data_IF_485231824284
#
_entry.id   IF_485231824284
#
_cell.length_a   1.000
_cell.length_b   1.000
_cell.length_c   1.000
_cell.angle_alpha   90.00
_cell.angle_beta   90.00
_cell.angle_gamma   90.00
#
_symmetry.space_group_name_H-M   'P 1'
#
loop_
_entity.id
_entity.type
_entity.pdbx_description
1 polymer ?
#
# COMPACT_ATOMS: atom_id res chain seq x y z
N UNK A 1 -12.09 2.22 -57.06
CA UNK A 1 -11.24 1.30 -56.20
C UNK A 1 -11.60 1.16 -54.67
N UNK A 2 -12.09 0.24 -54.72
CA UNK A 2 -12.62 -0.36 -53.03
C UNK A 2 -11.67 -0.18 -52.64
N UNK A 3 -11.68 0.22 -51.05
CA UNK A 3 -10.65 -0.04 -49.71
C UNK A 3 -11.89 -0.55 -48.56
N UNK A 4 -11.76 -1.40 -48.36
CA UNK A 4 -12.20 -2.27 -47.26
C UNK A 4 -11.09 -1.84 -46.49
N UNK A 5 -11.99 -1.73 -45.12
CA UNK A 5 -11.24 -1.52 -43.49
C UNK A 5 -11.52 -3.26 -43.16
N UNK A 6 -10.55 -4.16 -42.90
CA UNK A 6 -10.79 -5.07 -41.81
C UNK A 6 -10.77 -4.95 -40.13
N UNK A 7 -11.62 -5.40 -39.82
CA UNK A 7 -12.25 -5.28 -38.32
C UNK A 7 -11.17 -6.93 -37.38
N UNK A 8 -10.36 -6.56 -36.82
CA UNK A 8 -10.04 -8.07 -35.89
C UNK A 8 -8.69 -7.79 -35.36
N UNK A 9 -9.01 -7.87 -33.61
CA UNK A 9 -8.39 -8.65 -32.83
C UNK A 9 -6.68 -8.83 -32.27
N UNK A 10 -6.56 -8.14 -31.40
CA UNK A 10 -5.94 -8.79 -29.83
C UNK A 10 -4.21 -8.78 -29.53
N UNK A 11 -3.99 -7.87 -29.00
CA UNK A 11 -2.76 -8.32 -29.02
C UNK A 11 -2.97 -9.40 -27.28
N UNK A 12 -1.77 -10.70 -27.79
CA UNK A 12 -1.26 -11.26 -26.93
C UNK A 12 -0.23 -10.63 -25.72
N UNK A 13 -0.17 -11.03 -24.81
CA UNK A 13 0.33 -10.32 -23.50
C UNK A 13 1.02 -12.00 -23.30
N UNK A 14 2.35 -11.83 -23.48
CA UNK A 14 3.28 -13.13 -23.11
C UNK A 14 3.19 -13.42 -21.48
N UNK A 15 3.11 -14.61 -21.34
CA UNK A 15 3.59 -15.36 -19.77
C UNK A 15 4.52 -15.13 -18.63
N UNK A 16 4.66 -14.87 -17.95
CA UNK A 16 5.58 -15.14 -17.36
C UNK A 16 5.26 -15.62 -15.75
N UNK A 17 5.88 -16.45 -15.31
CA UNK A 17 4.97 -17.67 -14.43
C UNK A 17 4.29 -17.47 -12.70
N UNK A 18 3.52 -18.64 -12.80
CA UNK A 18 3.18 -18.95 -11.41
C UNK A 18 3.74 -19.18 -10.06
N UNK A 19 3.73 -18.60 -8.68
CA UNK A 19 3.59 -19.52 -7.88
C UNK A 19 3.88 -18.53 -6.95
N UNK A 20 2.91 -17.94 -6.10
CA UNK A 20 2.58 -18.22 -4.25
C UNK A 20 1.45 -18.59 -3.93
N UNK A 21 0.97 -19.40 -3.91
CA UNK A 21 -0.61 -19.49 -3.40
C UNK A 21 -0.25 -19.22 -1.50
N UNK A 22 -1.33 -18.82 -1.44
CA UNK A 22 -0.99 -18.61 0.43
C UNK A 22 -1.80 -17.00 0.78
N UNK A 23 -2.90 -16.84 0.99
CA UNK A 23 -3.49 -16.17 2.00
C UNK A 23 -3.90 -14.24 1.54
N UNK A 24 -4.74 -14.07 0.99
CA UNK A 24 -5.60 -12.77 1.87
C UNK A 24 -7.06 -12.99 0.56
N UNK A 25 -8.15 -13.34 0.99
CA UNK A 25 -9.39 -12.85 0.64
C UNK A 25 -9.81 -11.32 0.55
N UNK A 26 -9.44 -10.91 -0.77
CA UNK A 26 -10.28 -9.48 -1.08
C UNK A 26 -11.66 -9.31 -0.75
N UNK A 27 -12.35 -8.82 -0.54
CA UNK A 27 -13.88 -8.78 -0.24
C UNK A 27 -13.87 -7.81 -1.82
N UNK A 28 -14.88 -8.81 -2.63
CA UNK A 28 -15.35 -8.01 -4.08
C UNK A 28 -16.23 -6.44 -3.49
N UNK A 29 -15.37 -5.43 -4.23
CA UNK A 29 -16.57 -4.24 -3.98
C UNK A 29 -17.71 -4.14 -4.86
N UNK A 30 -18.50 -4.29 -4.46
CA UNK A 30 -19.70 -3.73 -5.28
C UNK A 30 -19.48 -2.87 -5.96
N UNK A 31 -19.83 -2.63 -7.34
CA UNK A 31 -20.07 -1.05 -8.04
C UNK A 31 -20.85 -0.39 -7.14
N UNK A 32 -20.56 0.82 -5.92
CA UNK A 32 -21.76 1.64 -5.50
C UNK A 32 -22.57 2.32 -6.97
N UNK A 33 -23.92 1.95 -7.23
CA UNK A 33 -24.66 2.86 -8.06
C UNK A 33 -24.94 4.18 -7.47
N UNK A 34 -24.91 5.28 -8.00
CA UNK A 34 -25.11 7.03 -7.15
C UNK A 34 -26.47 6.76 -7.41
N UNK A 35 -26.95 6.40 -6.53
CA UNK A 35 -28.22 6.98 -6.07
C UNK A 35 -28.36 8.32 -5.27
N UNK A 36 -27.99 9.04 -5.83
CA UNK A 36 -28.63 10.52 -5.53
C UNK A 36 -28.25 11.99 -6.88
N UNK A 37 -29.32 12.35 -7.21
CA UNK A 37 -29.50 13.70 -8.34
C UNK A 37 -29.06 13.00 -9.62
N UNK A 38 -29.80 12.60 -10.52
CA UNK A 38 -31.02 13.87 -11.02
C UNK A 38 -30.66 14.25 -11.81
N UNK A 39 -30.30 13.74 -12.88
CA UNK A 39 -29.93 14.69 -14.25
C UNK A 39 -29.36 14.00 -15.42
N UNK A 40 -30.03 12.62 -15.92
CA UNK A 40 -29.94 12.08 -17.48
C UNK A 40 -29.58 13.75 -18.37
N UNK A 41 -28.58 14.36 -18.52
CA UNK A 41 -28.63 15.07 -19.32
C UNK A 41 -28.88 14.57 -20.72
N UNK A 42 -30.19 14.54 -21.16
CA UNK A 42 -30.56 14.61 -22.68
C UNK A 42 -29.74 14.65 -23.68
N UNK A 43 -29.45 13.69 -24.66
CA UNK A 43 -28.10 14.12 -25.83
C UNK A 43 -28.61 15.19 -26.36
N UNK A 44 -27.63 16.28 -26.87
CA UNK A 44 -28.65 17.59 -27.59
C UNK A 44 -29.02 16.85 -28.67
N UNK A 45 -30.43 17.40 -28.48
CA UNK A 45 -31.13 16.96 -29.60
C UNK A 45 -30.54 17.27 -31.38
N UNK A 46 -30.01 15.99 -31.75
CA UNK A 46 -29.30 16.08 -33.29
C UNK A 46 -30.10 16.33 -34.06
N UNK A 47 -30.67 18.06 -34.38
CA UNK A 47 -30.73 19.62 -35.05
C UNK A 47 -29.72 18.95 -36.14
N UNK A 48 -29.64 18.24 -37.24
CA UNK A 48 -28.80 18.03 -38.10
C UNK A 48 -28.42 19.57 -38.72
N UNK A 49 -27.52 19.89 -38.04
CA UNK A 49 -26.61 20.99 -38.61
C UNK A 49 -25.89 20.87 -39.98
N UNK A 50 -26.30 22.09 -41.07
CA UNK A 50 -25.81 21.65 -41.70
C UNK A 50 -24.55 21.54 -41.67
N UNK A 51 -23.77 20.38 -42.63
CA UNK A 51 -22.46 20.19 -42.90
C UNK A 51 -21.79 21.32 -42.81
N UNK A 52 -21.25 21.23 -41.97
CA UNK A 52 -20.30 22.59 -41.89
C UNK A 52 -19.21 22.89 -42.94
N UNK A 53 -19.00 23.85 -43.55
CA UNK A 53 -18.36 24.45 -44.42
C UNK A 53 -16.65 24.54 -44.36
N UNK A 54 -15.76 23.39 -45.15
CA UNK A 54 -14.75 23.66 -43.89
C UNK A 54 -13.68 24.60 -44.21
N UNK A 55 -13.73 25.07 -45.43
CA UNK A 55 -13.17 26.33 -45.73
C UNK A 55 -13.47 27.52 -44.73
N UNK A 56 -14.86 27.68 -44.19
CA UNK A 56 -14.89 28.49 -43.38
C UNK A 56 -14.18 29.09 -42.36
N UNK A 57 -14.35 30.40 -41.97
CA UNK A 57 -13.47 31.13 -40.57
C UNK A 57 -13.69 30.40 -39.20
N UNK A 58 -15.07 30.20 -39.19
CA UNK A 58 -15.57 29.62 -38.14
C UNK A 58 -15.06 28.09 -37.47
N UNK A 59 -15.06 27.56 -38.71
CA UNK A 59 -13.84 26.20 -38.77
C UNK A 59 -12.89 26.26 -38.53
N UNK A 60 -11.59 26.69 -38.76
CA UNK A 60 -10.61 27.16 -38.58
C UNK A 60 -10.53 27.62 -37.40
N UNK A 61 -11.42 28.60 -36.69
CA UNK A 61 -11.18 29.03 -35.46
C UNK A 61 -11.87 27.85 -34.44
N UNK A 62 -12.76 27.26 -34.59
CA UNK A 62 -12.91 25.91 -33.82
C UNK A 62 -11.43 24.83 -33.92
N UNK A 63 -11.20 24.61 -35.26
CA UNK A 63 -9.88 23.95 -34.69
C UNK A 63 -8.95 24.19 -34.66
N UNK A 64 -8.38 25.37 -34.41
CA UNK A 64 -7.61 26.10 -33.67
C UNK A 64 -7.31 25.65 -32.11
N UNK A 65 -9.23 26.36 -31.79
CA UNK A 65 -9.16 26.08 -29.92
C UNK A 65 -9.09 24.92 -30.24
N UNK A 66 -9.50 24.00 -30.77
CA UNK A 66 -9.24 22.07 -30.47
C UNK A 66 -8.35 21.75 -30.30
N UNK A 67 -7.32 22.34 -31.26
CA UNK A 67 -5.81 21.69 -31.27
C UNK A 67 -5.46 22.30 -30.55
N UNK A 68 -5.35 23.43 -29.20
CA UNK A 68 -4.34 23.56 -28.48
C UNK A 68 -5.41 22.94 -27.09
N UNK A 69 -6.44 23.01 -26.92
CA UNK A 69 -7.19 22.13 -25.86
C UNK A 69 -6.68 20.62 -25.57
N UNK A 70 -6.54 20.29 -27.08
CA UNK A 70 -6.04 18.98 -27.31
C UNK A 70 -4.42 18.67 -26.15
N UNK A 71 -3.55 19.69 -27.43
CA UNK A 71 -1.62 19.84 -26.41
C UNK A 71 -1.90 20.26 -25.07
N UNK A 72 -3.03 21.12 -24.80
CA UNK A 72 -3.42 21.42 -22.89
C UNK A 72 -3.55 20.01 -22.58
N UNK A 73 -3.97 19.53 -22.87
CA UNK A 73 -4.90 17.70 -22.23
C UNK A 73 -3.48 17.20 -22.03
N UNK A 74 -2.97 16.87 -23.52
CA UNK A 74 -2.10 16.06 -23.74
C UNK A 74 -0.97 16.39 -22.75
N UNK A 75 -0.29 17.76 -22.31
CA UNK A 75 0.23 18.14 -21.60
C UNK A 75 0.02 17.90 -19.95
N UNK A 76 -0.97 18.18 -19.57
CA UNK A 76 -1.26 18.17 -18.25
C UNK A 76 -1.56 16.55 -18.16
N UNK A 77 -1.70 15.72 -18.75
CA UNK A 77 -1.53 14.30 -19.02
C UNK A 77 -0.23 13.55 -18.40
N UNK A 78 0.91 14.12 -19.08
CA UNK A 78 2.26 14.30 -19.05
C UNK A 78 2.98 14.05 -17.57
N UNK A 79 2.47 15.86 -17.97
CA UNK A 79 2.73 16.42 -16.26
C UNK A 79 2.18 15.82 -15.14
N UNK A 80 1.18 15.52 -14.88
CA UNK A 80 0.78 14.83 -14.03
C UNK A 80 1.48 13.20 -13.39
N UNK A 81 1.75 12.57 -14.85
CA UNK A 81 2.39 11.26 -15.03
C UNK A 81 3.85 11.47 -14.29
N UNK A 82 4.41 12.53 -14.83
CA UNK A 82 6.04 13.15 -13.95
C UNK A 82 5.93 13.06 -12.51
N UNK A 83 4.91 13.87 -12.33
CA UNK A 83 4.47 14.66 -11.02
C UNK A 83 4.30 13.41 -10.11
N UNK A 84 3.44 12.69 -10.71
CA UNK A 84 3.53 11.01 -9.48
C UNK A 84 4.55 10.31 -9.28
N UNK A 85 5.70 10.00 -10.73
CA UNK A 85 6.86 9.39 -10.70
C UNK A 85 7.68 9.91 -9.39
N UNK A 86 8.08 11.48 -9.37
CA UNK A 86 8.71 12.36 -8.49
C UNK A 86 8.37 11.91 -7.28
N UNK A 87 6.50 11.92 -7.11
CA UNK A 87 6.64 11.79 -5.51
C UNK A 87 6.79 10.37 -5.11
N UNK A 88 6.62 9.56 -5.84
CA UNK A 88 6.82 7.81 -5.25
C UNK A 88 8.09 7.65 -5.21
N UNK A 89 9.23 8.41 -5.95
CA UNK A 89 10.70 8.70 -5.71
C UNK A 89 10.65 9.10 -4.61
N UNK A 90 10.21 10.35 -3.82
CA UNK A 90 10.58 11.28 -2.55
C UNK A 90 9.64 10.44 -1.78
N UNK A 91 8.88 9.95 -1.90
CA UNK A 91 8.40 8.60 -1.30
C UNK A 91 9.21 7.60 -0.80
N UNK A 92 9.91 7.08 -1.06
CA UNK A 92 11.40 5.88 -1.03
C UNK A 92 11.88 6.21 -0.10
N UNK A 93 13.03 7.74 -0.82
CA UNK A 93 14.01 7.77 -0.33
C UNK A 93 13.66 8.64 1.11
N UNK A 94 12.13 8.72 1.67
CA UNK A 94 12.03 9.37 3.08
C UNK A 94 11.58 7.89 3.68
N UNK A 95 10.63 7.00 2.92
CA UNK A 95 11.09 5.63 3.85
C UNK A 95 12.13 4.89 4.18
N UNK A 96 13.37 4.85 2.71
CA UNK A 96 14.25 4.12 4.07
C UNK A 96 15.22 4.92 4.42
N UNK A 97 15.12 6.46 4.65
CA UNK A 97 15.65 7.54 5.78
C UNK A 97 14.79 6.50 7.02
N UNK A 98 13.79 6.69 6.82
CA UNK A 98 12.84 6.43 7.91
C UNK A 98 12.90 4.78 8.99
N UNK A 99 13.17 3.93 7.77
CA UNK A 99 13.68 2.69 8.03
C UNK A 99 15.04 2.64 8.55
N UNK A 100 16.01 3.42 8.22
CA UNK A 100 17.38 3.35 9.07
C UNK A 100 17.14 3.99 10.14
N UNK A 101 16.85 4.87 10.33
CA UNK A 101 16.36 5.98 11.85
C UNK A 101 15.68 4.81 12.42
N UNK A 102 14.64 3.56 12.56
CA UNK A 102 13.89 3.02 13.45
C UNK A 102 14.82 2.04 13.41
N UNK A 103 15.68 1.31 12.54
CA UNK A 103 16.71 0.82 12.87
C UNK A 103 17.94 1.24 13.74
N UNK A 104 18.24 2.16 13.67
CA UNK A 104 19.18 2.67 14.77
C UNK A 104 18.96 2.82 16.42
N UNK A 105 17.62 3.14 16.47
CA UNK A 105 17.04 3.75 17.76
C UNK A 105 16.39 2.23 18.01
N UNK A 106 16.22 1.07 17.67
CA UNK A 106 16.10 0.24 18.36
C UNK A 106 17.66 -0.48 18.59
N UNK A 107 18.67 -0.53 17.86
CA UNK A 107 20.23 -0.94 18.08
C UNK A 107 20.07 -0.32 19.29
N UNK A 108 19.82 0.92 19.86
CA UNK A 108 19.90 1.94 21.00
C UNK A 108 19.52 1.74 22.01
N UNK A 109 18.08 0.89 21.83
CA UNK A 109 17.17 0.28 22.82
C UNK A 109 17.66 -0.90 23.42
N UNK A 110 17.83 -1.71 22.59
CA UNK A 110 18.62 -2.98 22.86
C UNK A 110 19.93 -2.82 23.36
N UNK A 111 20.70 -2.01 23.25
CA UNK A 111 21.82 -1.59 24.20
C UNK A 111 22.00 -1.74 25.13
N UNK A 112 20.77 -0.62 25.61
CA UNK A 112 20.63 -0.12 26.93
C UNK A 112 19.58 -0.90 27.71
N UNK A 113 19.08 -2.18 27.48
CA UNK A 113 18.17 -3.36 27.86
C UNK A 113 19.13 -3.85 27.80
N UNK A 114 20.00 -4.66 27.32
CA UNK A 114 21.34 -5.46 27.62
C UNK A 114 22.36 -4.84 28.70
N UNK A 115 22.59 -3.69 28.59
CA UNK A 115 23.25 -2.84 29.99
C UNK A 115 22.62 -3.21 31.06
N UNK A 116 21.04 -2.87 31.39
CA UNK A 116 20.59 -2.45 32.11
C UNK A 116 20.12 -4.70 32.62
N UNK A 117 20.09 -5.83 32.06
CA UNK A 117 19.97 -7.02 32.20
C UNK A 117 21.28 -7.46 32.95
N UNK A 118 22.45 -6.71 32.26
CA UNK A 118 23.63 -7.31 32.72
C UNK A 118 24.39 -6.80 34.06
N UNK A 119 23.74 -5.50 34.25
CA UNK A 119 23.70 -5.14 35.67
C UNK A 119 22.67 -5.99 36.44
N UNK A 120 21.88 -5.71 36.23
CA UNK A 120 20.40 -6.88 37.39
C UNK A 120 21.20 -8.25 37.75
N UNK A 121 21.99 -9.08 36.52
CA UNK A 121 22.10 -10.40 36.89
C UNK A 121 23.54 -10.34 37.48
N UNK A 122 24.56 -9.56 37.47
CA UNK A 122 25.44 -9.07 38.61
C UNK A 122 24.93 -8.74 39.96
N UNK A 123 24.08 -7.93 40.22
CA UNK A 123 23.19 -7.84 41.26
C UNK A 123 23.00 -8.83 42.08
N UNK A 124 22.40 -9.72 41.31
CA UNK A 124 21.56 -10.88 41.70
C UNK A 124 22.51 -12.37 42.15
N UNK A 125 23.83 -12.04 41.32
CA UNK A 125 24.88 -12.82 41.48
C UNK A 125 25.54 -12.55 42.53
N UNK A 126 25.57 -11.36 43.24
CA UNK A 126 26.55 -10.33 44.25
C UNK A 126 25.86 -11.02 45.95
N UNK A 127 24.36 -11.13 45.50
CA UNK A 127 23.52 -11.55 46.69
C UNK A 127 23.29 -12.97 46.55
N UNK A 128 24.64 -13.43 46.92
CA UNK A 128 25.01 -15.00 47.64
C UNK A 128 24.12 -15.44 48.88
N UNK A 129 22.90 -16.38 48.67
CA UNK A 129 22.17 -16.81 49.97
C UNK A 129 23.02 -17.08 50.89
N UNK A 130 22.65 -16.58 51.80
CA UNK A 130 23.36 -17.18 53.30
C UNK A 130 22.96 -18.68 52.90
N UNK A 131 24.31 -19.40 53.46
CA UNK A 131 24.29 -20.69 53.33
C UNK A 131 23.16 -21.13 54.61
N UNK A 132 22.07 -21.83 53.78
CA UNK A 132 20.89 -22.21 54.72
C UNK A 132 21.82 -23.54 54.93
N UNK A 133 21.85 -23.32 56.97
CA UNK A 133 21.55 -24.48 57.77
C UNK A 133 21.54 -25.80 57.66
N UNK A 134 22.85 -25.77 58.20
CA UNK A 134 23.47 -26.83 58.61
C UNK A 134 22.49 -28.25 59.43
N UNK A 135 22.55 -29.45 59.11
CA UNK A 135 20.87 -29.69 59.25
C UNK A 135 20.86 -29.97 61.14
N UNK A 136 19.63 -29.96 61.35
CA UNK A 136 19.25 -30.62 62.92
C UNK A 136 17.73 -30.77 62.69
N UNK A 137 17.21 -32.07 61.93
CA UNK A 137 16.03 -32.51 62.15
C UNK A 137 16.21 -34.23 62.87
N UNK A 138 16.03 -34.48 63.80
CA UNK A 138 15.84 -35.31 64.57
C UNK A 138 14.58 -35.65 64.94
N UNK A 139 13.51 -36.41 64.20
CA UNK A 139 12.86 -37.63 64.67
C UNK A 139 11.93 -37.85 63.99
N UNK A 140 11.48 -39.26 63.23
CA UNK A 140 10.37 -39.27 63.22
C UNK A 140 8.97 -40.16 64.21
N UNK A 141 7.52 -39.28 64.26
CA UNK A 141 6.78 -40.10 65.13
C UNK A 141 5.66 -40.35 64.14
N UNK A 142 5.39 -41.66 63.93
CA UNK A 142 4.14 -42.45 63.52
C UNK A 142 3.33 -42.13 64.59
N UNK A 143 2.20 -42.04 63.64
CA UNK A 143 0.67 -42.68 63.97
C UNK A 143 -0.23 -42.56 63.23
N UNK A 144 -0.61 -43.55 62.80
CA UNK A 144 -2.13 -43.98 62.15
C UNK A 144 -3.38 -43.23 61.68
N UNK A 145 -4.34 -43.02 61.17
CA UNK A 145 -5.12 -43.08 60.74
C UNK A 145 -5.75 -43.59 59.39
N UNK A 146 -6.32 -44.47 59.15
CA UNK A 146 -7.13 -45.19 57.74
C UNK A 146 -8.89 -45.01 57.83
N UNK A 147 -8.93 -44.38 56.07
CA UNK A 147 -10.19 -44.57 56.02
C UNK A 147 -11.47 -43.88 56.65
N UNK A 148 -11.91 -43.00 55.55
CA UNK A 148 -13.56 -43.74 55.04
C UNK A 148 -13.72 -42.73 53.65
#
# INVERSE_FOLDING_TARGET
>A
MNRTIPNGKSHASSALPAAVAGLQQVPQLIPAHPTSAGGKALPPSKMKKPPADKDSEEYRQRRERNNLAVKKSRMRSKQKALDTQQRVNELKEENERLEAKIKLLSKELSVLKDLFLEHAHNLADNVQPPAGAGGSSPAPNSTSANGQ
#
